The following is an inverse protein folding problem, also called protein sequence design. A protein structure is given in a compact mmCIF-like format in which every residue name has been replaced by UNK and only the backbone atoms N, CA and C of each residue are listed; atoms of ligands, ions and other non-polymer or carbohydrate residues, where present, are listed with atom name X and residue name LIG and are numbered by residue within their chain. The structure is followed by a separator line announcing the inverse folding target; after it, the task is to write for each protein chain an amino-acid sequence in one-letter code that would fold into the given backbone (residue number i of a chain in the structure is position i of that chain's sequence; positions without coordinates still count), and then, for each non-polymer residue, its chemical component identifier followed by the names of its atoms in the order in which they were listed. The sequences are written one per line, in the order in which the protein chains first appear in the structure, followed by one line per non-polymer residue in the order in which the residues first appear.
data_IF_397972797458
#
_entry.id   IF_397972797458
#
_cell.length_a   1.000
_cell.length_b   1.000
_cell.length_c   1.000
_cell.angle_alpha   90.00
_cell.angle_beta   90.00
_cell.angle_gamma   90.00
#
_symmetry.space_group_name_H-M   'P 1'
#
loop_
_entity.id
_entity.type
_entity.pdbx_description
1 polymer ?
#
# COMPACT_ATOMS: atom_id res chain seq x y z
N UNK A 1 7.18 -23.25 17.16
CA UNK A 1 7.54 -22.27 18.32
C UNK A 1 9.30 -21.89 17.75
N UNK A 2 8.95 -21.17 16.56
CA UNK A 2 10.80 -21.10 15.09
C UNK A 2 10.88 -19.22 15.94
N UNK A 3 11.95 -19.34 16.29
CA UNK A 3 13.04 -18.38 17.29
C UNK A 3 13.42 -17.68 15.53
N UNK A 4 12.52 -16.64 15.51
CA UNK A 4 13.41 -16.04 14.05
C UNK A 4 14.23 -14.85 14.68
N UNK A 5 15.80 -15.74 14.73
CA UNK A 5 16.58 -15.71 15.08
C UNK A 5 17.05 -13.99 14.47
N UNK A 6 17.42 -12.73 14.74
CA UNK A 6 17.68 -11.34 14.57
C UNK A 6 18.76 -11.63 13.39
N UNK A 7 18.11 -12.47 12.13
CA UNK A 7 19.67 -12.20 10.34
C UNK A 7 19.44 -10.46 10.69
N UNK A 8 18.63 -9.61 10.75
CA UNK A 8 18.87 -8.02 10.15
C UNK A 8 19.78 -6.97 10.58
N UNK A 9 20.98 -7.48 11.45
CA UNK A 9 21.85 -6.91 11.67
C UNK A 9 23.09 -7.27 10.98
N UNK A 10 23.25 -8.67 9.98
CA UNK A 10 24.89 -8.79 9.50
C UNK A 10 24.83 -8.04 8.05
N UNK A 11 23.70 -7.62 7.21
CA UNK A 11 23.85 -7.39 5.84
C UNK A 11 24.30 -5.34 5.76
N UNK A 12 25.19 -4.99 6.30
CA UNK A 12 25.33 -3.58 6.70
C UNK A 12 26.51 -3.30 6.51
N UNK A 13 27.63 -3.87 6.02
CA UNK A 13 29.07 -4.05 6.12
C UNK A 13 29.27 -4.59 4.08
N UNK A 14 28.27 -5.35 3.86
CA UNK A 14 28.81 -5.87 2.60
C UNK A 14 28.80 -5.31 0.72
N UNK A 15 28.26 -4.19 1.01
CA UNK A 15 27.96 -2.99 0.08
C UNK A 15 28.26 -1.67 0.14
N UNK A 16 30.03 -1.30 0.01
CA UNK A 16 30.28 0.17 0.83
C UNK A 16 28.97 1.51 -0.17
N UNK A 17 28.40 0.84 -1.90
CA UNK A 17 27.69 1.72 -2.68
C UNK A 17 26.35 1.94 -2.12
N UNK A 18 26.20 0.70 -0.68
CA UNK A 18 24.91 1.63 -0.01
C UNK A 18 24.83 2.25 1.19
N UNK A 19 26.12 2.42 1.32
CA UNK A 19 26.46 3.61 2.35
C UNK A 19 25.48 4.71 2.48
N UNK A 20 25.98 5.38 1.23
CA UNK A 20 25.57 6.97 1.34
C UNK A 20 23.87 6.73 1.59
N UNK A 21 22.71 6.05 0.39
CA UNK A 21 22.01 5.87 0.37
C UNK A 21 21.50 5.77 2.02
N UNK A 22 22.06 4.95 2.45
CA UNK A 22 21.13 4.37 4.34
C UNK A 22 21.56 5.58 4.89
N UNK A 23 22.57 6.55 4.90
CA UNK A 23 22.51 7.78 5.79
C UNK A 23 21.24 8.24 5.15
N UNK A 24 21.58 8.94 3.95
CA UNK A 24 20.59 9.70 3.16
C UNK A 24 18.98 9.19 3.59
N UNK A 25 18.99 7.97 4.09
CA UNK A 25 17.46 7.46 4.12
C UNK A 25 17.19 7.78 5.55
N UNK A 26 18.24 7.72 6.54
CA UNK A 26 17.81 7.72 7.90
C UNK A 26 17.82 8.99 8.45
N UNK A 27 18.65 10.14 7.68
CA UNK A 27 18.53 11.82 7.67
C UNK A 27 17.15 11.46 7.21
N UNK A 28 16.60 11.84 6.07
CA UNK A 28 15.02 12.11 5.63
C UNK A 28 14.08 11.73 6.57
N UNK A 29 14.27 9.86 7.09
CA UNK A 29 13.27 9.53 8.01
C UNK A 29 13.09 10.19 9.32
N UNK A 30 14.22 11.00 9.96
CA UNK A 30 14.26 11.81 10.93
C UNK A 30 13.61 12.93 10.42
N UNK A 31 14.14 13.46 9.33
CA UNK A 31 13.88 14.96 9.13
C UNK A 31 12.34 14.91 9.04
N UNK A 32 11.84 14.17 8.30
CA UNK A 32 10.45 14.18 7.63
C UNK A 32 9.18 14.15 8.96
N UNK A 33 9.96 12.80 9.90
CA UNK A 33 9.24 12.20 10.79
C UNK A 33 9.03 13.34 12.08
N UNK A 34 9.81 14.74 11.50
CA UNK A 34 9.83 15.71 13.17
C UNK A 34 9.08 16.99 12.32
N UNK A 35 9.42 17.15 11.01
CA UNK A 35 8.95 18.36 9.93
C UNK A 35 7.48 18.47 9.52
N UNK A 36 6.85 16.92 9.45
CA UNK A 36 5.58 16.92 8.82
C UNK A 36 4.73 16.66 9.54
N UNK A 37 3.69 16.90 9.09
CA UNK A 37 2.33 17.43 10.12
C UNK A 37 1.70 16.21 9.89
N UNK A 38 2.33 14.84 9.97
CA UNK A 38 1.14 13.46 10.06
C UNK A 38 -0.03 13.55 11.14
N UNK A 39 -0.76 13.05 10.43
CA UNK A 39 -2.29 12.53 11.44
C UNK A 39 -1.49 12.06 12.88
N UNK A 40 -0.75 10.43 12.41
CA UNK A 40 0.34 10.01 13.51
C UNK A 40 0.86 9.54 13.07
N UNK A 41 2.34 9.42 13.70
CA UNK A 41 3.85 8.46 13.14
C UNK A 41 4.39 7.62 14.62
N UNK A 42 4.40 6.01 14.10
CA UNK A 42 5.08 5.54 14.59
C UNK A 42 6.50 5.66 14.79
N UNK A 43 7.17 4.49 15.41
CA UNK A 43 8.74 4.73 15.72
C UNK A 43 9.54 3.86 14.66
N UNK A 44 10.72 3.86 14.54
CA UNK A 44 11.81 3.76 13.25
C UNK A 44 11.34 3.16 11.97
N UNK A 45 10.56 4.35 11.67
CA UNK A 45 10.23 4.60 9.68
C UNK A 45 11.73 4.57 9.13
N UNK A 46 11.64 3.96 8.05
CA UNK A 46 12.42 3.52 6.95
C UNK A 46 11.96 4.40 5.69
N UNK A 47 11.91 5.53 5.52
CA UNK A 47 11.39 6.46 4.57
C UNK A 47 12.70 7.09 3.69
N UNK A 48 12.72 6.34 2.89
CA UNK A 48 13.84 6.50 1.63
C UNK A 48 14.01 8.16 1.15
N UNK A 49 14.90 8.92 1.18
CA UNK A 49 15.23 10.20 1.04
C UNK A 49 14.40 10.46 -0.65
N UNK A 50 14.43 9.27 -1.73
CA UNK A 50 13.53 9.93 -2.64
C UNK A 50 12.07 9.15 -3.01
N UNK A 51 11.88 8.91 -1.86
CA UNK A 51 9.86 8.54 -1.67
C UNK A 51 9.22 10.09 -1.66
N UNK A 52 8.21 9.88 -2.36
CA UNK A 52 7.33 11.28 -2.47
C UNK A 52 6.00 11.83 -1.46
N UNK A 53 6.48 12.13 -0.62
CA UNK A 53 5.37 12.62 0.19
C UNK A 53 5.17 14.61 0.15
N UNK A 54 4.04 14.65 0.43
CA UNK A 54 3.29 15.92 0.04
C UNK A 54 3.23 16.60 1.10
N UNK A 55 3.82 17.35 1.90
CA UNK A 55 4.26 18.19 3.56
C UNK A 55 2.63 18.59 3.99
N UNK A 56 2.16 19.66 2.75
CA UNK A 56 0.93 20.34 3.10
C UNK A 56 -0.30 19.08 3.19
N UNK A 57 -0.17 18.00 3.04
CA UNK A 57 -1.87 16.95 3.04
C UNK A 57 -0.62 15.84 4.09
N UNK A 58 0.13 16.17 4.63
CA UNK A 58 1.06 14.97 5.51
C UNK A 58 -0.45 14.83 6.81
N UNK A 59 -0.86 15.83 7.49
CA UNK A 59 -1.98 15.76 8.25
C UNK A 59 -3.20 14.91 7.79
N UNK A 60 -3.12 13.94 6.46
CA UNK A 60 -4.01 13.16 6.00
C UNK A 60 -3.69 11.96 5.88
N UNK A 61 -2.53 11.79 6.28
CA UNK A 61 -1.35 10.13 6.50
C UNK A 61 -1.37 9.71 7.62
N UNK A 62 -1.62 8.72 8.18
CA UNK A 62 -1.05 8.05 9.53
C UNK A 62 -0.02 6.94 8.98
N UNK A 63 1.08 6.58 9.57
CA UNK A 63 1.77 5.92 9.75
C UNK A 63 2.58 5.32 10.99
N UNK A 64 2.31 4.05 11.36
CA UNK A 64 2.49 3.14 12.13
C UNK A 64 3.75 2.91 12.65
N UNK A 65 4.54 1.93 13.43
CA UNK A 65 5.73 1.64 14.15
C UNK A 65 6.63 0.64 12.59
N UNK A 66 7.81 1.06 12.44
CA UNK A 66 8.56 -0.13 11.51
C UNK A 66 7.52 -0.05 9.86
N UNK A 67 7.35 1.46 9.42
CA UNK A 67 6.88 1.40 8.56
C UNK A 67 7.94 1.76 7.22
N UNK A 68 8.17 1.18 6.21
CA UNK A 68 9.39 1.34 5.04
C UNK A 68 8.69 1.88 3.85
N UNK A 69 9.17 2.54 3.37
CA UNK A 69 8.94 3.47 1.94
C UNK A 69 10.33 3.15 1.43
N UNK A 70 9.77 2.70 0.28
CA UNK A 70 11.54 2.50 -0.72
C UNK A 70 11.65 3.20 -1.94
N UNK A 71 12.45 3.38 -2.51
CA UNK A 71 13.26 4.11 -3.32
C UNK A 71 11.19 4.48 -4.57
N UNK A 72 10.81 5.82 -4.60
CA UNK A 72 9.84 6.29 -5.04
C UNK A 72 8.58 5.63 -5.00
N UNK A 73 8.44 5.32 -3.71
CA UNK A 73 7.17 5.09 -3.14
C UNK A 73 6.38 6.41 -3.17
N UNK A 74 5.30 6.65 -3.26
CA UNK A 74 4.81 7.81 -3.46
C UNK A 74 3.30 7.40 -2.62
N UNK A 75 3.27 7.92 -1.56
CA UNK A 75 1.81 8.49 -0.90
C UNK A 75 1.01 9.82 -1.19
N UNK A 76 0.28 9.78 -1.84
CA UNK A 76 -0.86 10.32 -2.53
C UNK A 76 -1.72 10.88 -2.14
N UNK A 77 -2.18 12.20 -1.57
CA UNK A 77 -3.86 12.65 -1.10
C UNK A 77 -4.61 13.17 -1.62
N UNK A 78 -5.55 12.52 -2.44
CA UNK A 78 -5.81 13.20 -3.83
C UNK A 78 -7.15 14.42 -3.56
N UNK A 79 -7.42 14.64 -1.99
CA UNK A 79 -8.42 15.04 -1.69
C UNK A 79 -7.76 16.48 -1.40
N UNK A 80 -8.90 17.71 -1.70
CA UNK A 80 -7.84 19.20 -1.71
C UNK A 80 -8.05 19.65 -0.15
N UNK A 81 -8.89 18.79 0.56
CA UNK A 81 -9.10 18.64 1.86
C UNK A 81 -7.91 18.75 2.65
N UNK A 82 -7.28 19.44 3.66
CA UNK A 82 -5.92 19.35 4.37
C UNK A 82 -6.36 18.75 5.98
N UNK A 83 -7.77 19.28 6.31
CA UNK A 83 -8.47 18.93 7.90
C UNK A 83 -9.56 17.28 7.36
N UNK A 84 -9.10 16.82 8.94
CA UNK A 84 -10.36 15.50 9.01
C UNK A 84 -9.12 14.37 9.09
N UNK A 85 -10.04 13.31 9.18
CA UNK A 85 -9.18 11.77 9.12
C UNK A 85 -7.98 11.49 8.35
N UNK A 86 -7.45 10.59 8.83
CA UNK A 86 -6.28 10.51 7.57
C UNK A 86 -6.81 9.47 6.66
N UNK A 87 -6.83 9.54 5.28
CA UNK A 87 -7.18 9.03 4.33
C UNK A 87 -5.97 8.15 4.09
N UNK A 88 -5.37 7.77 4.13
CA UNK A 88 -3.93 7.16 4.34
C UNK A 88 -3.62 6.55 5.56
N UNK A 89 -3.86 4.89 5.82
CA UNK A 89 -3.67 5.31 7.38
C UNK A 89 -2.83 3.38 6.72
N UNK A 90 -1.48 3.64 7.46
CA UNK A 90 -0.54 2.23 7.15
C UNK A 90 0.48 2.20 8.49
N UNK A 91 -0.28 0.87 8.83
CA UNK A 91 -0.20 0.31 9.98
C UNK A 91 1.44 -0.21 10.23
N UNK A 92 1.29 -1.18 11.81
CA UNK A 92 2.72 -1.10 11.95
C UNK A 92 3.30 -2.38 10.93
N UNK A 93 4.66 -2.16 10.95
CA UNK A 93 5.53 -3.33 10.29
C UNK A 93 5.09 -3.31 8.70
N UNK A 94 4.59 -2.62 8.27
CA UNK A 94 4.45 -2.26 6.52
C UNK A 94 5.71 -2.13 6.19
N UNK A 95 5.81 -3.10 4.76
CA UNK A 95 6.66 -2.26 3.95
C UNK A 95 6.08 -2.23 2.24
N UNK A 96 6.63 -0.87 1.87
CA UNK A 96 5.83 -0.55 0.71
C UNK A 96 7.07 -0.44 -0.55
N UNK A 97 7.00 -1.17 -1.59
CA UNK A 97 8.34 -1.20 -3.05
C UNK A 97 8.37 0.24 -3.37
N UNK A 98 9.22 -0.42 -4.15
CA UNK A 98 9.68 0.66 -4.99
C UNK A 98 9.01 1.22 -6.04
N UNK A 99 8.75 1.91 -6.77
CA UNK A 99 8.01 3.30 -7.10
C UNK A 99 6.53 2.25 -7.06
N UNK A 100 6.04 2.37 -6.22
CA UNK A 100 4.82 2.06 -5.85
C UNK A 100 3.83 3.38 -5.38
N UNK A 101 2.38 3.24 -6.31
CA UNK A 101 1.56 4.40 -5.60
C UNK A 101 0.26 3.97 -5.14
N UNK A 102 0.38 4.95 -3.80
CA UNK A 102 -0.92 4.85 -2.82
C UNK A 102 -1.64 5.48 -2.85
N UNK A 103 -2.49 6.24 -3.81
CA UNK A 103 -3.45 7.61 -4.16
C UNK A 103 -4.78 7.34 -3.38
N UNK A 104 -5.02 8.32 -2.35
CA UNK A 104 -5.90 7.95 -1.71
C UNK A 104 -7.06 9.28 -1.98
N UNK A 105 -8.34 9.01 -1.84
CA UNK A 105 -9.39 10.40 -2.43
C UNK A 105 -10.00 10.30 -0.95
N UNK A 106 -10.81 8.84 -0.78
CA UNK A 106 -11.29 8.96 0.64
C UNK A 106 -10.87 7.75 1.72
N UNK A 107 -10.55 7.17 1.14
CA UNK A 107 -9.91 6.26 2.18
C UNK A 107 -8.62 4.84 2.03
N UNK A 108 -7.66 4.72 2.01
CA UNK A 108 -6.86 3.29 1.88
C UNK A 108 -6.27 3.38 3.23
N UNK A 109 -6.26 1.70 3.73
CA UNK A 109 -6.42 1.26 4.80
C UNK A 109 -4.89 0.20 4.40
N UNK A 110 -4.13 -0.06 5.24
CA UNK A 110 -3.19 -0.87 5.13
C UNK A 110 -2.95 -1.44 6.65
N UNK A 111 -3.47 -2.57 7.16
CA UNK A 111 -3.35 -3.27 7.74
C UNK A 111 -1.69 -4.05 8.53
N UNK A 112 -1.53 -3.98 9.16
CA UNK A 112 0.04 -4.60 9.96
C UNK A 112 0.63 -5.60 9.34
N UNK A 113 1.89 -5.97 9.03
CA UNK A 113 2.33 -7.12 8.41
C UNK A 113 2.30 -6.77 6.80
N UNK A 114 1.98 -6.38 6.57
CA UNK A 114 1.47 -5.96 4.88
C UNK A 114 2.73 -5.71 4.40
N UNK A 115 3.13 -6.55 3.26
CA UNK A 115 3.84 -6.22 1.99
C UNK A 115 3.45 -6.42 0.66
N UNK A 116 3.75 -4.60 0.34
CA UNK A 116 3.07 -4.63 -0.84
C UNK A 116 4.66 -4.34 -1.75
N UNK A 117 5.10 -4.76 -3.02
CA UNK A 117 6.37 -5.09 -3.39
C UNK A 117 6.09 -4.16 -4.52
N UNK A 118 7.20 -3.89 -5.59
CA UNK A 118 7.31 -3.24 -6.53
C UNK A 118 6.48 -2.53 -7.40
N UNK A 119 6.37 -1.30 -7.64
CA UNK A 119 5.09 -1.11 -9.22
C UNK A 119 3.84 -1.43 -9.00
N UNK A 120 3.68 -1.61 -7.33
CA UNK A 120 1.99 -1.56 -7.01
C UNK A 120 1.50 -0.24 -7.15
N UNK A 121 -0.07 -0.17 -7.89
CA UNK A 121 -0.82 0.76 -7.63
C UNK A 121 -1.95 0.70 -6.84
N UNK A 122 -2.40 1.63 -6.15
CA UNK A 122 -3.21 1.08 -5.50
C UNK A 122 -4.47 2.45 -5.28
N UNK A 123 -5.68 2.85 -5.60
CA UNK A 123 -5.95 4.40 -5.66
C UNK A 123 -7.47 3.96 -5.79
N UNK A 124 -8.54 4.19 -4.73
CA UNK A 124 -9.61 4.59 -4.57
C UNK A 124 -10.67 5.37 -5.41
N UNK A 125 -9.93 6.14 -6.72
CA UNK A 125 -10.97 6.94 -7.60
C UNK A 125 -10.48 7.23 -8.73
N UNK A 126 -11.03 7.40 -9.53
CA UNK A 126 -10.69 8.07 -10.79
C UNK A 126 -10.60 9.11 -11.49
N UNK A 127 -10.51 9.71 -12.83
CA UNK A 127 -10.77 11.12 -13.48
C UNK A 127 -12.67 10.61 -13.71
N UNK A 128 -13.27 11.23 -13.44
CA UNK A 128 -14.84 11.93 -14.40
C UNK A 128 -14.26 11.62 -15.63
N UNK A 129 -15.10 10.93 -16.22
CA UNK A 129 -15.04 10.66 -17.87
C UNK A 129 -16.53 10.56 -18.36
N UNK A 130 -17.74 10.91 -17.62
CA UNK A 130 -18.96 10.51 -18.15
C UNK A 130 -19.69 11.45 -19.05
N UNK A 131 -18.99 12.99 -19.31
CA UNK A 131 -19.36 14.38 -19.85
C UNK A 131 -18.49 14.02 -20.81
N UNK A 132 -18.91 13.57 -22.44
CA UNK A 132 -18.60 13.84 -23.19
C UNK A 132 -18.38 15.04 -24.15
N UNK A 133 -19.06 16.26 -23.67
CA UNK A 133 -18.68 17.57 -24.30
C UNK A 133 -17.65 18.19 -23.47
N UNK A 134 -17.64 17.92 -22.50
CA UNK A 134 -15.81 18.60 -21.44
C UNK A 134 -14.89 17.48 -21.77
N UNK A 135 -13.72 18.47 -21.81
CA UNK A 135 -12.10 17.51 -21.65
C UNK A 135 -12.34 17.00 -20.15
N UNK A 136 -11.32 15.20 -20.38
CA UNK A 136 -11.82 14.62 -18.92
C UNK A 136 -10.74 15.17 -17.82
N UNK A 137 -9.79 16.18 -18.16
CA UNK A 137 -8.88 16.82 -17.48
C UNK A 137 -9.88 18.15 -16.42
N UNK A 138 -10.70 18.54 -17.39
CA UNK A 138 -11.68 19.50 -16.67
C UNK A 138 -12.86 19.14 -15.53
N UNK A 139 -13.06 17.76 -15.65
CA UNK A 139 -13.77 17.07 -14.89
C UNK A 139 -13.56 16.64 -13.83
N UNK A 140 -12.72 16.72 -13.15
CA UNK A 140 -12.21 16.06 -12.13
C UNK A 140 -11.87 14.88 -11.45
N UNK A 141 -12.30 14.17 -10.04
CA UNK A 141 -12.40 13.25 -9.84
C UNK A 141 -13.42 12.34 -9.35
N UNK A 142 -13.83 11.21 -9.82
CA UNK A 142 -14.82 10.43 -9.07
C UNK A 142 -14.83 10.63 -7.83
N UNK A 143 -16.16 10.33 -6.99
CA UNK A 143 -16.65 10.26 -5.93
C UNK A 143 -15.81 9.39 -5.13
N UNK A 144 -14.89 8.22 -5.49
CA UNK A 144 -14.01 7.65 -4.89
C UNK A 144 -14.71 6.23 -3.64
N UNK A 145 -13.96 5.15 -3.61
CA UNK A 145 -14.50 4.31 -2.97
C UNK A 145 -13.58 4.23 -1.43
N UNK A 146 -13.56 3.53 -0.78
CA UNK A 146 -12.54 2.83 -0.31
C UNK A 146 -11.87 1.68 -0.22
N UNK A 147 -10.53 1.51 0.23
CA UNK A 147 -9.88 0.45 0.08
C UNK A 147 -9.14 -0.18 1.44
N UNK A 148 -9.28 -1.25 1.77
CA UNK A 148 -8.82 -2.14 3.01
C UNK A 148 -8.05 -3.14 2.34
N UNK A 149 -6.44 -3.60 3.08
CA UNK A 149 -5.94 -4.68 3.26
C UNK A 149 -5.85 -5.61 4.37
N UNK A 150 -5.85 -6.37 4.52
CA UNK A 150 -6.09 -7.27 5.69
C UNK A 150 -4.31 -7.43 5.98
N UNK A 151 -4.45 -7.45 7.33
CA UNK A 151 -2.94 -8.28 8.20
C UNK A 151 -2.19 -9.34 7.13
N UNK A 152 -1.27 -8.99 7.02
CA UNK A 152 -0.43 -10.35 6.72
C UNK A 152 -0.58 -10.62 5.27
N UNK A 153 -1.09 -9.81 4.59
CA UNK A 153 -1.11 -9.90 3.05
C UNK A 153 -0.24 -9.52 2.27
N UNK A 154 0.33 -10.16 1.06
CA UNK A 154 1.24 -9.81 0.19
C UNK A 154 0.39 -9.70 -1.31
N UNK A 155 1.00 -8.02 -1.27
CA UNK A 155 0.28 -7.88 -3.04
C UNK A 155 2.11 -7.73 -3.50
N UNK A 156 2.13 -8.32 -4.79
CA UNK A 156 2.80 -8.51 -5.70
C UNK A 156 3.25 -7.52 -6.28
N UNK A 157 4.17 -7.88 -7.12
CA UNK A 157 4.89 -6.64 -7.96
C UNK A 157 3.90 -6.08 -9.31
N UNK A 158 3.86 -5.42 -9.45
CA UNK A 158 3.18 -4.49 -10.51
C UNK A 158 1.44 -5.04 -10.43
N UNK A 159 0.81 -5.33 -9.57
CA UNK A 159 -0.37 -5.62 -8.90
C UNK A 159 -0.87 -4.14 -8.82
N UNK A 160 -2.28 -4.31 -9.41
CA UNK A 160 -3.30 -3.12 -9.37
C UNK A 160 -4.53 -2.83 -8.64
N UNK A 161 -4.80 -2.02 -7.95
CA UNK A 161 -5.84 -2.92 -6.65
C UNK A 161 -6.63 -1.03 -6.81
N UNK A 162 -7.98 -1.44 -7.63
CA UNK A 162 -8.74 0.04 -8.19
C UNK A 162 -10.18 -0.41 -7.31
N UNK A 163 -10.54 0.62 -6.39
CA UNK A 163 -11.92 1.38 -6.26
C UNK A 163 -12.64 2.89 -6.53
N UNK A 164 -12.82 2.64 -7.55
CA UNK A 164 -13.47 4.13 -8.15
C UNK A 164 -15.18 4.43 -6.99
N UNK A 165 -15.47 3.54 -6.48
CA UNK A 165 -17.01 3.70 -5.82
C UNK A 165 -16.74 2.18 -4.72
N UNK A 166 -17.61 2.96 -3.98
CA UNK A 166 -17.99 1.86 -2.83
C UNK A 166 -17.11 1.48 -2.05
N UNK A 167 -17.17 0.37 -1.82
CA UNK A 167 -15.42 -0.41 -1.00
C UNK A 167 -15.24 -2.05 -1.41
N UNK A 168 -13.75 -1.93 -1.58
CA UNK A 168 -13.05 -3.13 -1.73
C UNK A 168 -12.00 -3.36 -0.11
N UNK A 169 -12.63 -4.58 0.11
CA UNK A 169 -11.46 -5.10 1.22
C UNK A 169 -10.54 -6.73 0.39
N UNK A 170 -9.01 -6.23 0.53
CA UNK A 170 -8.62 -7.76 0.69
C UNK A 170 -8.12 -7.64 2.00
N UNK A 171 -9.20 -9.32 2.09
CA UNK A 171 -8.73 -10.48 3.66
C UNK A 171 -7.58 -10.63 4.04
N UNK A 172 -7.42 -10.62 5.08
CA UNK A 172 -6.17 -11.32 5.55
C UNK A 172 -5.48 -12.49 5.60
N UNK A 173 -4.04 -12.40 5.66
CA UNK A 173 -3.39 -13.59 4.74
C UNK A 173 -3.44 -13.79 3.26
N UNK A 174 -3.74 -12.25 2.38
CA UNK A 174 -4.09 -12.93 1.19
C UNK A 174 -2.80 -12.74 0.58
N UNK A 175 -2.87 -13.19 -0.96
CA UNK A 175 -1.71 -13.18 -1.80
C UNK A 175 -2.27 -12.53 -2.78
N UNK A 176 -2.20 -11.00 -3.54
CA UNK A 176 -2.27 -10.88 -4.78
C UNK A 176 -1.34 -11.05 -5.65
N UNK A 177 -1.45 -11.88 -6.87
CA UNK A 177 -0.68 -12.25 -7.41
C UNK A 177 0.43 -11.28 -8.81
N UNK A 178 1.59 -11.19 -9.10
CA UNK A 178 2.32 -10.20 -10.04
C UNK A 178 1.16 -9.92 -11.73
N UNK A 179 1.55 -8.40 -11.18
CA UNK A 179 0.37 -7.90 -12.78
C UNK A 179 -1.06 -7.96 -12.43
N UNK A 180 -1.50 -8.66 -11.38
CA UNK A 180 -2.80 -9.10 -11.45
C UNK A 180 -3.78 -7.53 -11.03
N UNK A 181 -5.35 -7.33 -11.72
CA UNK A 181 -5.73 -6.14 -11.54
C UNK A 181 -6.99 -6.82 -10.46
N UNK A 182 -6.88 -5.90 -8.97
CA UNK A 182 -7.86 -6.36 -8.11
C UNK A 182 -9.06 -4.99 -8.36
N UNK A 183 -10.19 -5.82 -8.31
CA UNK A 183 -11.68 -4.62 -8.70
C UNK A 183 -13.03 -4.80 -7.55
N UNK A 184 -12.28 -5.86 -7.10
CA UNK A 184 -13.83 -6.92 -6.37
C UNK A 184 -13.03 -7.02 -4.83
N UNK A 185 -13.58 -7.39 -3.54
CA UNK A 185 -13.44 -8.18 -2.43
C UNK A 185 -12.85 -9.16 -2.33
N UNK A 186 -11.87 -9.31 -1.95
CA UNK A 186 -11.25 -10.54 -2.02
C UNK A 186 -11.31 -11.38 -0.12
N UNK A 187 -12.00 -12.38 0.01
CA UNK A 187 -12.01 -13.42 1.10
C UNK A 187 -10.90 -13.45 1.69
N UNK A 188 -10.69 -13.55 3.20
CA UNK A 188 -9.38 -14.51 3.93
C UNK A 188 -8.75 -15.15 3.47
N UNK A 189 -7.32 -15.63 3.42
CA UNK A 189 -6.41 -16.89 3.37
C UNK A 189 -6.84 -17.16 1.63
N UNK A 190 -6.75 -16.09 0.63
CA UNK A 190 -6.69 -16.32 -0.68
C UNK A 190 -5.69 -15.95 -1.67
N UNK A 191 -5.65 -16.85 -2.77
CA UNK A 191 -4.63 -16.43 -3.62
C UNK A 191 -5.22 -16.23 -4.95
N UNK A 192 -5.22 -14.98 -5.13
CA UNK A 192 -5.80 -14.64 -6.71
C UNK A 192 -4.72 -14.25 -7.77
N UNK A 193 -5.54 -13.90 -9.01
CA UNK A 193 -4.49 -13.86 -9.97
C UNK A 193 -5.05 -13.32 -11.51
N UNK A 194 -4.66 -12.63 -12.18
CA UNK A 194 -5.33 -12.28 -13.25
C UNK A 194 -6.14 -11.10 -13.98
N UNK A 195 -6.86 -10.74 -14.44
CA UNK A 195 -6.66 -9.47 -15.22
C UNK A 195 -8.44 -9.44 -15.63
N UNK A 196 -9.27 -9.62 -14.85
CA UNK A 196 -9.53 -8.56 -13.86
C UNK A 196 -9.22 -10.15 -12.66
N UNK A 197 -8.65 -9.69 -11.29
CA UNK A 197 -8.43 -11.11 -10.65
C UNK A 197 -9.64 -11.87 -10.30
N UNK A 198 -9.40 -13.19 -9.99
CA UNK A 198 -9.43 -14.36 -9.52
C UNK A 198 -9.10 -15.00 -8.27
N UNK A 199 -9.79 -15.65 -7.35
CA UNK A 199 -9.23 -16.60 -6.49
C UNK A 199 -8.82 -17.63 -7.45
N UNK A 200 -7.96 -18.11 -7.49
CA UNK A 200 -6.99 -19.58 -7.53
C UNK A 200 -6.74 -20.48 -6.59
N UNK A 201 -6.51 -19.99 -5.32
CA UNK A 201 -6.39 -21.06 -4.31
C UNK A 201 -7.63 -20.21 -3.49
N UNK A 202 -7.97 -21.09 -2.22
CA UNK A 202 -8.06 -20.59 -0.82
C UNK A 202 -7.95 -21.21 0.30
N UNK A 203 -7.03 -20.77 1.31
CA UNK A 203 -6.18 -22.08 2.14
C UNK A 203 -7.45 -22.00 3.42
N UNK A 204 -7.89 -23.31 3.60
CA UNK A 204 -9.15 -23.94 4.36
C UNK A 204 -8.05 -24.23 6.47
N UNK A 205 -8.28 -22.95 7.15
CA UNK A 205 -7.99 -22.96 8.24
C UNK A 205 -8.30 -24.56 9.38
N UNK A 206 -9.25 -25.32 8.85
CA UNK A 206 -9.73 -25.96 9.58
C UNK A 206 -8.80 -26.96 8.75
N UNK A 207 -9.14 -27.54 8.17
CA UNK A 207 -7.91 -28.68 7.21
C UNK A 207 -6.61 -28.56 7.13
N UNK A 208 -6.26 -27.17 7.15
CA UNK A 208 -4.77 -26.64 7.12
C UNK A 208 -4.39 -27.33 5.95
N UNK A 209 -5.17 -26.51 4.93
CA UNK A 209 -4.52 -27.07 3.12
C UNK A 209 -4.85 -25.82 2.62
N UNK A 210 -4.22 -25.76 1.10
CA UNK A 210 -4.60 -25.17 0.17
C UNK A 210 -5.80 -26.01 -0.58
N UNK A 211 -6.97 -25.32 -1.08
CA UNK A 211 -7.92 -25.91 -2.08
C UNK A 211 -7.71 -24.81 -3.31
N UNK A 212 -7.88 -25.53 -4.13
CA UNK A 212 -8.01 -24.81 -5.71
C UNK A 212 -9.26 -24.32 -5.91
N UNK A 213 -8.90 -23.04 -6.21
CA UNK A 213 -10.53 -21.90 -5.78
C UNK A 213 -11.45 -22.50 -7.52
N UNK A 214 -12.64 -22.34 -6.85
CA UNK A 214 -13.59 -22.93 -8.30
C UNK A 214 -13.56 -21.54 -8.98
N UNK A 215 -12.70 -21.87 -10.05
CA UNK A 215 -12.83 -20.61 -11.58
C UNK A 215 -14.12 -20.97 -11.61
N UNK A 216 -15.24 -20.12 -11.73
CA UNK A 216 -16.06 -20.53 -12.41
C UNK A 216 -15.93 -19.31 -14.06
N UNK A 217 -15.72 -20.40 -15.26
CA UNK A 217 -15.15 -19.96 -16.42
C UNK A 217 -16.40 -19.21 -16.87
#
# INVERSE_FOLDING_TARGET
MHRHSDKRSRCYCEDPLQFVPRVLTKINSLWVGLTYPFASTGRKLDLHYMSQLTRTRASRISLGNYVSLRRGAWLNVATEETEGEPVIVIEDNCAIGTDTIISAKNKIHVERDVLIAQSVLIVDHNHAYEDITIPIVEQGITEGGRIRIGQGSWIARGATIICPKGELTIGRNCVVAANSVVTRSIPDYSLVAGLPARIIRQYDPETKAWRIGRTRV
#
